data_IF_569659786426
#
_entry.id   IF_569659786426
#
_cell.length_a   1.000
_cell.length_b   1.000
_cell.length_c   1.000
_cell.angle_alpha   90.00
_cell.angle_beta   90.00
_cell.angle_gamma   90.00
#
_symmetry.space_group_name_H-M   'P 1'
#
loop_
_entity.id
_entity.type
_entity.pdbx_description
1 polymer ?
#
# COMPACT_ATOMS: atom_id res chain seq x y z
N UNK A 1 -10.94 18.74 -15.44
CA UNK A 1 -10.64 17.52 -15.91
C UNK A 1 -10.24 16.59 -14.76
N UNK A 2 -10.56 15.71 -14.44
CA UNK A 2 -9.99 14.59 -13.22
C UNK A 2 -10.07 13.35 -14.10
N UNK A 3 -9.18 13.16 -13.82
CA UNK A 3 -8.41 11.43 -14.20
C UNK A 3 -8.79 10.59 -13.03
N UNK A 4 -9.87 8.87 -13.43
CA UNK A 4 -9.39 8.31 -11.84
C UNK A 4 -9.07 6.96 -12.46
N UNK A 5 -7.77 6.15 -11.90
CA UNK A 5 -7.46 4.88 -12.41
C UNK A 5 -7.71 4.03 -11.44
N UNK A 6 -7.55 2.68 -11.04
CA UNK A 6 -7.11 1.73 -10.38
C UNK A 6 -6.05 1.60 -9.78
N UNK A 7 -5.98 1.22 -8.31
CA UNK A 7 -4.83 0.45 -7.91
C UNK A 7 -4.08 -0.60 -8.16
N UNK A 8 -2.62 -0.89 -8.07
CA UNK A 8 -2.21 -2.09 -8.56
C UNK A 8 -1.93 -2.66 -7.34
N UNK A 9 -1.75 -4.14 -7.37
CA UNK A 9 -1.53 -5.14 -6.51
C UNK A 9 0.08 -5.21 -6.10
N UNK A 10 0.88 -4.68 -7.54
CA UNK A 10 2.38 -5.08 -7.31
C UNK A 10 3.00 -3.24 -6.77
N UNK A 11 3.57 -3.92 -6.04
CA UNK A 11 4.25 -2.45 -5.20
C UNK A 11 5.84 -2.44 -5.64
N UNK A 12 6.81 -1.06 -5.32
CA UNK A 12 7.58 -0.96 -5.79
C UNK A 12 8.19 0.07 -4.25
N UNK A 13 8.67 -0.12 -3.16
CA UNK A 13 9.41 0.98 -2.39
C UNK A 13 10.79 1.05 -2.26
N UNK A 14 11.44 0.74 -3.49
CA UNK A 14 12.38 0.98 -3.93
C UNK A 14 12.91 2.68 -3.67
N UNK A 15 14.27 3.23 -3.25
CA UNK A 15 14.02 4.12 -2.92
C UNK A 15 13.78 5.52 -4.29
N UNK A 16 13.50 6.64 -3.95
CA UNK A 16 13.29 7.80 -5.04
C UNK A 16 13.87 8.93 -4.95
N UNK A 17 14.25 9.42 -5.58
CA UNK A 17 14.73 11.21 -5.44
C UNK A 17 13.57 12.18 -5.42
N UNK A 18 12.62 11.85 -5.34
CA UNK A 18 11.13 12.88 -5.13
C UNK A 18 10.85 12.59 -3.78
N UNK A 19 10.93 13.52 -3.21
CA UNK A 19 10.52 14.03 -1.86
C UNK A 19 9.79 14.77 -1.71
N UNK A 20 9.04 15.08 -2.24
CA UNK A 20 7.23 16.41 -2.29
C UNK A 20 6.42 15.07 -2.20
N UNK A 21 5.51 15.11 -1.26
CA UNK A 21 4.60 14.37 -1.02
C UNK A 21 3.50 15.15 -0.36
N UNK A 22 2.11 14.96 -0.27
CA UNK A 22 1.25 14.94 0.48
C UNK A 22 0.93 14.15 1.36
N UNK A 23 0.22 14.17 2.52
CA UNK A 23 -0.97 12.98 3.01
C UNK A 23 -2.16 12.93 2.41
N UNK A 24 -2.32 11.27 2.75
CA UNK A 24 -4.16 11.13 2.46
C UNK A 24 -4.86 11.86 3.46
N UNK A 25 -5.95 12.29 3.12
CA UNK A 25 -7.07 13.06 3.70
C UNK A 25 -7.96 12.27 4.24
N UNK A 26 -7.89 10.60 4.34
CA UNK A 26 -9.01 9.38 4.96
C UNK A 26 -7.84 8.80 6.17
N UNK A 27 -7.03 9.27 6.39
CA UNK A 27 -6.19 8.71 7.27
C UNK A 27 -6.89 7.65 8.47
N UNK A 28 -8.20 8.26 9.24
CA UNK A 28 -8.86 8.15 10.31
C UNK A 28 -9.88 6.74 9.41
N UNK A 29 -10.04 7.14 8.39
CA UNK A 29 -10.69 5.54 7.94
C UNK A 29 -9.77 4.43 7.59
N UNK A 30 -8.84 4.50 7.60
CA UNK A 30 -7.60 3.77 6.48
C UNK A 30 -7.09 3.00 8.02
N UNK A 31 -7.22 4.10 9.26
CA UNK A 31 -6.80 2.94 10.36
C UNK A 31 -8.01 2.03 11.23
N UNK A 32 -8.92 2.58 10.93
CA UNK A 32 -9.99 1.59 11.33
C UNK A 32 -10.00 0.17 10.67
N UNK A 33 -9.62 0.30 9.67
CA UNK A 33 -9.38 -0.76 8.55
C UNK A 33 -8.46 -2.03 8.80
N UNK A 34 -7.29 -1.26 9.18
CA UNK A 34 -6.11 -1.72 9.74
C UNK A 34 -5.68 -2.39 10.98
N UNK A 35 -6.61 -1.59 11.89
CA UNK A 35 -6.61 -1.80 13.32
C UNK A 35 -7.68 -3.56 13.44
N UNK A 36 -8.57 -3.44 12.45
CA UNK A 36 -9.21 -4.89 12.13
C UNK A 36 -8.06 -5.86 11.67
N UNK A 37 -7.60 -5.23 10.98
CA UNK A 37 -6.39 -6.55 9.65
C UNK A 37 -5.34 -7.35 11.07
N UNK A 38 -4.63 -5.99 11.99
CA UNK A 38 -4.09 -6.39 13.22
C UNK A 38 -4.56 -7.50 13.92
N UNK A 39 -5.69 -7.51 13.89
CA UNK A 39 -6.42 -8.72 14.71
C UNK A 39 -6.63 -10.11 13.80
N UNK A 40 -6.43 -10.18 12.49
CA UNK A 40 -6.39 -11.37 11.99
C UNK A 40 -5.11 -11.96 11.94
N UNK A 41 -5.64 -13.74 12.12
CA UNK A 41 -3.94 -14.79 11.47
C UNK A 41 -3.48 -14.68 10.29
N UNK A 42 -2.79 -14.68 9.83
CA UNK A 42 -2.11 -15.17 8.44
C UNK A 42 -2.94 -16.01 7.74
N UNK A 43 -3.45 -16.99 8.51
CA UNK A 43 -4.50 -17.61 7.64
C UNK A 43 -6.20 -16.86 7.23
N UNK A 44 -6.38 -16.63 8.29
CA UNK A 44 -7.34 -15.36 7.86
C UNK A 44 -7.05 -14.70 6.87
N UNK A 45 -6.15 -13.99 6.37
CA UNK A 45 -5.98 -12.89 5.57
C UNK A 45 -5.79 -13.92 4.43
N UNK A 46 -4.93 -14.77 4.21
CA UNK A 46 -4.65 -15.79 3.00
C UNK A 46 -6.54 -16.00 2.75
N UNK A 47 -7.48 -16.34 3.69
CA UNK A 47 -8.65 -16.80 3.45
C UNK A 47 -9.61 -15.77 2.67
N UNK A 48 -9.56 -14.61 3.28
CA UNK A 48 -9.82 -13.28 2.94
C UNK A 48 -9.19 -12.79 1.68
N UNK A 49 -8.08 -12.87 1.45
CA UNK A 49 -7.56 -12.23 0.32
C UNK A 49 -7.53 -13.44 -1.31
N UNK A 50 -7.68 -14.54 -0.63
CA UNK A 50 -7.74 -15.69 -1.54
C UNK A 50 -6.37 -15.75 -2.53
N UNK A 51 -5.53 -16.02 -1.54
CA UNK A 51 -3.68 -15.74 -1.81
C UNK A 51 -3.23 -16.50 -1.36
N UNK A 52 -1.96 -16.98 -2.09
CA UNK A 52 -0.71 -18.08 -1.39
C UNK A 52 -0.07 -17.25 -0.60
N UNK A 53 0.70 -18.74 0.32
CA UNK A 53 0.97 -18.29 1.48
C UNK A 53 1.51 -17.37 1.43
N UNK A 54 3.08 -17.04 0.49
CA UNK A 54 4.07 -16.62 1.04
C UNK A 54 3.60 -14.72 0.75
N UNK A 55 1.92 -14.17 0.33
CA UNK A 55 1.70 -13.31 -0.30
C UNK A 55 0.64 -13.11 0.97
N UNK A 56 0.05 -14.00 1.96
CA UNK A 56 -0.60 -14.00 2.99
C UNK A 56 0.46 -14.18 4.13
N UNK A 57 1.83 -13.81 4.22
CA UNK A 57 2.65 -13.58 5.08
C UNK A 57 3.08 -12.11 4.81
N UNK A 58 3.51 -12.13 3.58
CA UNK A 58 3.83 -10.62 3.33
C UNK A 58 2.80 -10.06 3.93
N UNK A 59 1.66 -9.46 3.49
CA UNK A 59 0.65 -8.78 3.59
C UNK A 59 0.12 -8.91 5.13
N UNK A 60 0.17 -9.79 6.02
CA UNK A 60 0.22 -10.13 7.29
C UNK A 60 1.18 -9.06 8.15
N UNK A 61 2.74 -9.07 7.57
CA UNK A 61 3.46 -8.35 8.31
C UNK A 61 3.66 -6.78 8.06
N UNK A 62 2.69 -6.50 7.10
CA UNK A 62 2.48 -5.44 6.26
C UNK A 62 1.72 -4.53 7.47
N UNK A 63 0.51 -5.18 7.20
CA UNK A 63 -0.62 -4.77 8.51
C UNK A 63 0.05 -4.43 9.98
N UNK A 64 0.97 -5.47 10.39
CA UNK A 64 1.82 -5.46 11.80
C UNK A 64 2.21 -3.76 11.88
N UNK A 65 3.75 -4.23 10.60
CA UNK A 65 4.02 -2.76 10.72
C UNK A 65 3.78 -1.80 10.11
N UNK A 66 2.37 -1.52 9.86
CA UNK A 66 1.70 -0.40 9.42
C UNK A 66 1.49 0.71 10.96
N UNK A 67 2.19 1.66 10.60
CA UNK A 67 2.74 2.88 11.32
C UNK A 67 2.27 4.05 11.31
N UNK A 68 2.20 5.05 11.72
CA UNK A 68 1.71 6.56 11.64
C UNK A 68 2.85 7.55 12.46
N UNK A 69 2.88 8.39 12.52
CA UNK A 69 3.32 9.99 11.06
C UNK A 69 3.70 9.03 9.57
N UNK A 70 3.24 8.85 8.77
CA UNK A 70 4.08 8.80 7.50
C UNK A 70 4.85 10.04 7.24
N UNK A 71 6.38 8.93 6.99
CA UNK A 71 7.85 10.01 6.27
C UNK A 71 7.81 9.08 4.73
N UNK A 72 8.74 9.59 4.37
CA UNK A 72 10.09 9.17 3.89
C UNK A 72 10.53 8.06 3.74
N UNK A 73 10.80 7.65 4.99
CA UNK A 73 11.27 6.33 5.34
C UNK A 73 10.32 5.38 5.74
N UNK A 74 8.81 5.78 5.74
CA UNK A 74 8.50 4.64 5.82
C UNK A 74 6.86 4.36 4.78
N UNK A 75 6.82 5.02 4.03
CA UNK A 75 6.34 5.39 3.12
C UNK A 75 6.97 5.82 1.93
N UNK A 76 5.59 6.19 0.46
CA UNK A 76 6.12 6.11 -0.69
C UNK A 76 4.18 6.74 -1.35
N UNK A 77 4.74 7.79 -2.29
CA UNK A 77 4.16 8.27 -2.80
C UNK A 77 3.00 7.56 -3.68
N UNK A 78 1.75 7.05 -3.76
CA UNK A 78 0.94 6.39 -4.51
C UNK A 78 1.55 6.12 -5.94
N UNK A 79 1.36 7.51 -6.78
CA UNK A 79 1.82 7.22 -8.26
C UNK A 79 3.04 6.48 -7.98
N UNK A 80 4.13 6.68 -7.39
CA UNK A 80 5.40 6.16 -7.48
C UNK A 80 5.91 4.91 -6.86
N UNK A 81 4.67 4.37 -6.13
CA UNK A 81 4.84 3.05 -5.28
C UNK A 81 4.13 1.72 -6.21
N UNK A 82 2.65 2.01 -6.67
CA UNK A 82 2.30 1.13 -7.61
C UNK A 82 2.78 0.76 -9.23
N UNK A 83 3.22 -0.19 -9.44
CA UNK A 83 3.66 -0.52 -10.48
C UNK A 83 2.76 -1.76 -11.15
N UNK A 84 2.47 -1.80 -12.50
CA UNK A 84 2.00 -2.71 -13.53
C UNK A 84 1.70 -1.38 -15.27
N UNK A 85 0.88 -2.33 -15.94
CA UNK A 85 0.82 -1.96 -17.30
C UNK A 85 -0.20 -0.37 -17.27
N UNK A 86 -1.17 0.03 -16.70
CA UNK A 86 -1.14 1.50 -16.36
C UNK A 86 -0.26 2.23 -15.67
N UNK A 87 0.40 1.96 -14.46
CA UNK A 87 1.40 2.69 -14.07
C UNK A 87 2.45 3.14 -14.84
N UNK A 88 3.22 1.73 -15.26
CA UNK A 88 4.33 2.15 -16.46
C UNK A 88 3.88 2.65 -17.73
N UNK A 89 2.30 2.72 -18.22
CA UNK A 89 2.10 3.83 -19.69
C UNK A 89 2.05 5.22 -18.68
N UNK A 90 2.46 5.38 -17.50
CA UNK A 90 2.05 6.90 -16.85
C UNK A 90 3.64 7.43 -16.76
N UNK A 91 4.49 7.19 -17.06
CA UNK A 91 5.88 7.56 -16.81
C UNK A 91 5.94 8.52 -15.94
N UNK A 92 5.99 7.90 -14.80
CA UNK A 92 6.43 8.83 -13.55
C UNK A 92 7.45 8.54 -13.00
N UNK A 93 8.33 9.56 -12.81
CA UNK A 93 9.70 9.63 -12.11
C UNK A 93 10.23 8.86 -11.47
#
# INVERSE_FOLDING_TARGET
MLAVISPSKTQDFSSSNVDVFTKTRQIEQSQILIDLLKTKTQGEIASLMSISDKLSKLNFDRFQTFSTPFTLTNAKQALLAFKGDVYNGIDAP
#
